data_IF_310316535136
#
_entry.id   IF_310316535136
#
_cell.length_a   1.000
_cell.length_b   1.000
_cell.length_c   1.000
_cell.angle_alpha   90.00
_cell.angle_beta   90.00
_cell.angle_gamma   90.00
#
_symmetry.space_group_name_H-M   'P 1'
#
loop_
_entity.id
_entity.type
_entity.pdbx_description
1 polymer ?
#
# COMPACT_ATOMS: atom_id res chain seq x y z
N UNK A 1 -7.89 53.36 5.22
CA UNK A 1 -6.37 52.33 5.25
C UNK A 1 -6.80 52.26 6.35
N UNK A 2 -6.94 51.01 7.05
CA UNK A 2 -6.96 50.24 8.42
C UNK A 2 -6.13 48.79 8.49
N UNK A 3 -5.13 49.21 9.03
CA UNK A 3 -3.90 48.23 9.23
C UNK A 3 -4.29 47.29 10.61
N UNK A 4 -4.32 45.49 9.60
CA UNK A 4 -5.01 44.68 10.29
C UNK A 4 -3.34 44.62 11.42
N UNK A 5 -3.17 44.13 12.71
CA UNK A 5 -2.49 43.46 13.69
C UNK A 5 -2.36 41.99 13.24
N UNK A 6 -0.43 42.07 14.04
CA UNK A 6 -0.56 40.62 13.65
C UNK A 6 -0.76 39.84 14.58
N UNK A 7 -1.68 38.41 14.28
CA UNK A 7 -1.43 37.62 15.49
C UNK A 7 -0.16 36.73 15.55
N UNK A 8 -0.18 36.48 16.86
CA UNK A 8 1.00 35.24 17.26
C UNK A 8 0.44 34.08 16.83
N UNK A 9 1.12 32.71 16.16
CA UNK A 9 1.29 31.57 15.84
C UNK A 9 0.81 31.04 17.32
N UNK A 10 0.02 30.44 17.75
CA UNK A 10 -0.55 29.19 18.48
C UNK A 10 0.55 28.38 18.73
N UNK A 11 1.07 27.64 19.50
CA UNK A 11 1.92 26.18 19.30
C UNK A 11 0.84 25.12 19.25
N UNK A 12 1.09 24.48 17.78
CA UNK A 12 0.64 23.19 17.74
C UNK A 12 1.25 22.36 18.94
N UNK A 13 0.02 21.80 19.52
CA UNK A 13 -0.24 20.93 20.56
C UNK A 13 0.41 19.66 20.07
N UNK A 14 1.45 19.47 20.58
CA UNK A 14 2.84 17.70 20.16
C UNK A 14 1.78 16.69 20.53
N UNK A 15 0.97 15.77 19.86
CA UNK A 15 0.46 14.70 19.85
C UNK A 15 1.39 13.71 20.47
N UNK A 16 1.00 13.27 21.39
CA UNK A 16 2.30 12.39 22.11
C UNK A 16 1.93 11.01 21.65
N UNK A 17 3.03 10.12 21.48
CA UNK A 17 3.19 9.61 20.72
C UNK A 17 3.06 7.74 21.06
N UNK A 18 1.74 6.96 20.64
CA UNK A 18 0.98 6.44 20.71
C UNK A 18 2.21 5.20 21.12
N UNK A 19 1.97 4.97 22.20
CA UNK A 19 2.48 3.43 22.40
C UNK A 19 2.16 2.27 22.20
N UNK A 20 2.21 1.35 21.03
CA UNK A 20 1.98 0.04 20.86
C UNK A 20 2.02 -1.02 21.23
N UNK A 21 1.52 -1.95 22.45
CA UNK A 21 2.02 -2.93 23.02
C UNK A 21 2.53 -4.15 22.01
N UNK A 22 3.63 -4.65 23.11
CA UNK A 22 4.13 -5.18 22.60
C UNK A 22 3.49 -6.46 21.66
N UNK A 23 4.26 -7.16 20.51
CA UNK A 23 3.48 -7.94 19.73
C UNK A 23 3.20 -9.26 20.63
N UNK A 24 1.78 -9.90 20.70
CA UNK A 24 1.81 -11.34 21.09
C UNK A 24 1.96 -12.24 20.01
N UNK A 25 2.75 -13.20 20.87
CA UNK A 25 3.75 -14.50 20.43
C UNK A 25 2.76 -15.18 19.15
N UNK A 26 3.20 -15.83 17.85
CA UNK A 26 2.29 -16.67 17.51
C UNK A 26 1.66 -16.03 15.70
N UNK A 27 1.99 -16.76 14.88
CA UNK A 27 1.27 -16.19 13.55
C UNK A 27 0.23 -14.98 13.64
N UNK A 28 0.04 -13.90 12.88
CA UNK A 28 -0.55 -12.89 13.06
C UNK A 28 -1.69 -12.79 11.78
N UNK A 29 -0.86 -13.57 10.40
CA UNK A 29 -1.22 -13.59 9.56
C UNK A 29 -1.06 -15.20 8.49
N UNK A 30 -2.52 -15.24 7.70
CA UNK A 30 -2.19 -16.27 6.75
C UNK A 30 -2.64 -15.74 5.18
N UNK A 31 -1.85 -16.64 4.01
CA UNK A 31 -2.30 -16.33 2.70
C UNK A 31 -3.35 -17.52 2.30
N UNK A 32 -4.07 -17.09 1.67
CA UNK A 32 -5.45 -17.59 1.01
C UNK A 32 -5.64 -17.74 -0.43
N UNK A 33 -6.86 -18.17 -0.36
CA UNK A 33 -6.91 -17.75 -2.17
C UNK A 33 -8.21 -16.78 -1.70
N UNK A 34 -8.43 -15.33 -2.54
CA UNK A 34 -8.29 -14.00 -2.30
C UNK A 34 -10.02 -14.22 -3.14
N UNK A 35 -11.58 -13.84 -2.48
CA UNK A 35 -11.93 -13.07 -3.52
C UNK A 35 -11.54 -12.24 -4.45
N UNK A 36 -11.16 -11.34 -4.43
CA UNK A 36 -10.48 -10.53 -5.19
C UNK A 36 -9.58 -10.73 -6.28
N UNK A 37 -8.82 -11.32 -6.04
CA UNK A 37 -7.76 -11.67 -7.09
C UNK A 37 -6.45 -12.74 -6.56
N UNK A 38 -6.56 -14.03 -7.40
CA UNK A 38 -5.84 -14.83 -6.77
C UNK A 38 -5.37 -15.15 -5.55
N UNK A 39 -4.81 -15.16 -4.80
CA UNK A 39 -3.51 -14.71 -3.42
C UNK A 39 -4.45 -13.68 -2.40
N UNK A 40 -4.44 -13.79 -1.63
CA UNK A 40 -4.78 -12.92 -0.72
C UNK A 40 -4.57 -13.36 1.04
N UNK A 41 -3.79 -12.05 1.67
CA UNK A 41 -3.26 -12.34 3.46
C UNK A 41 -4.65 -11.89 4.29
N UNK A 42 -4.86 -12.78 5.03
CA UNK A 42 -5.92 -12.60 6.12
C UNK A 42 -5.28 -12.94 7.55
N UNK A 43 -5.86 -11.40 8.09
CA UNK A 43 -5.63 -11.60 9.63
C UNK A 43 -6.59 -13.07 10.42
N UNK A 44 -5.46 -13.67 11.64
CA UNK A 44 -5.54 -14.40 12.15
C UNK A 44 -6.02 -14.72 13.28
N UNK A 45 -5.91 -13.32 13.52
CA UNK A 45 -6.00 -12.84 15.28
C UNK A 45 -6.74 -11.59 14.79
N UNK A 46 -7.00 -10.49 16.34
CA UNK A 46 -7.22 -9.09 16.19
C UNK A 46 -5.81 -8.84 15.74
N UNK A 47 -6.02 -8.09 15.21
CA UNK A 47 -5.12 -6.77 15.26
C UNK A 47 -5.33 -5.17 15.14
N UNK A 48 -4.67 -4.58 15.98
CA UNK A 48 -5.42 -3.08 16.38
C UNK A 48 -4.65 -1.59 15.31
N UNK A 49 -5.34 -0.98 15.50
CA UNK A 49 -4.92 0.05 14.71
C UNK A 49 -3.49 0.83 15.27
N UNK A 50 -2.94 0.92 14.06
CA UNK A 50 -1.75 1.66 13.95
C UNK A 50 -0.67 -0.07 14.10
N UNK A 51 -0.75 -0.70 14.45
CA UNK A 51 -0.53 -2.08 14.62
C UNK A 51 0.82 -2.50 13.43
N UNK A 52 1.92 -2.50 13.30
CA UNK A 52 3.12 -3.29 12.64
C UNK A 52 2.63 -4.69 12.00
N UNK A 53 2.06 -4.72 10.86
CA UNK A 53 1.44 -6.09 10.51
C UNK A 53 2.53 -6.73 9.77
N UNK A 54 3.26 -6.48 8.42
CA UNK A 54 4.23 -6.99 8.41
C UNK A 54 5.18 -5.95 7.49
N UNK A 55 5.87 -6.80 7.22
CA UNK A 55 7.02 -6.17 6.30
C UNK A 55 6.99 -6.29 4.99
N UNK A 56 7.00 -5.70 4.03
CA UNK A 56 7.11 -6.40 2.74
C UNK A 56 8.24 -6.07 2.38
N UNK A 57 8.92 -7.50 2.02
CA UNK A 57 10.29 -7.71 1.59
C UNK A 57 11.30 -8.47 0.04
N UNK A 58 11.74 -8.31 0.24
CA UNK A 58 12.33 -8.58 -1.85
C UNK A 58 13.81 -8.34 -1.99
N UNK A 59 14.29 -8.46 -2.63
CA UNK A 59 15.62 -8.18 -3.86
C UNK A 59 15.54 -6.66 -3.77
N UNK A 60 16.02 -6.09 -3.09
CA UNK A 60 16.33 -4.22 -3.47
C UNK A 60 16.89 -4.47 -5.22
N UNK A 61 16.50 -3.61 -5.81
CA UNK A 61 17.12 -3.72 -7.53
C UNK A 61 16.66 -2.23 -7.90
N UNK A 62 17.56 -1.83 -8.53
CA UNK A 62 17.84 -0.53 -9.35
C UNK A 62 16.37 -0.29 -10.31
N UNK A 63 15.70 0.36 -10.77
CA UNK A 63 14.49 1.14 -11.57
C UNK A 63 15.09 0.30 -13.06
N UNK A 64 16.15 0.20 -13.86
CA UNK A 64 16.68 -0.48 -14.86
C UNK A 64 16.48 -1.63 -14.81
N UNK A 65 17.08 -2.17 -13.81
CA UNK A 65 16.76 -3.99 -13.70
C UNK A 65 15.32 -3.94 -13.35
N UNK A 66 14.87 -3.59 -12.68
CA UNK A 66 13.13 -4.00 -12.52
C UNK A 66 12.57 -3.91 -13.96
N UNK A 67 12.98 -2.61 -14.83
CA UNK A 67 12.66 -2.75 -16.65
C UNK A 67 13.15 -4.25 -17.21
N UNK A 68 14.50 -4.60 -16.80
CA UNK A 68 15.11 -5.06 -17.65
C UNK A 68 14.09 -7.25 -17.54
N UNK A 69 14.00 -7.24 -15.96
CA UNK A 69 13.03 -7.91 -15.37
C UNK A 69 12.08 -8.01 -15.80
N UNK A 70 11.13 -6.88 -16.47
CA UNK A 70 9.67 -6.82 -16.60
C UNK A 70 9.56 -7.62 -18.29
N UNK A 71 8.46 -8.46 -18.03
CA UNK A 71 7.47 -8.88 -17.17
C UNK A 71 8.05 -9.88 -16.80
N UNK A 72 7.48 -10.06 -15.13
CA UNK A 72 8.02 -10.95 -14.28
C UNK A 72 7.38 -12.76 -14.91
N UNK A 73 6.39 -12.39 -15.91
CA UNK A 73 5.47 -13.46 -16.51
C UNK A 73 4.61 -13.17 -17.88
N UNK A 74 5.17 -13.24 -18.72
CA UNK A 74 4.77 -12.99 -20.33
C UNK A 74 3.43 -12.95 -20.07
N UNK A 75 2.98 -13.94 -19.99
CA UNK A 75 1.18 -14.26 -19.50
C UNK A 75 0.57 -13.22 -19.40
N UNK A 76 0.84 -12.95 -17.87
CA UNK A 76 0.31 -11.71 -16.62
C UNK A 76 0.91 -10.19 -16.67
N UNK A 77 1.46 -9.76 -17.66
CA UNK A 77 2.85 -8.79 -17.79
C UNK A 77 2.22 -7.76 -16.60
N UNK A 78 1.37 -6.94 -16.48
CA UNK A 78 0.75 -6.08 -15.54
C UNK A 78 1.01 -6.47 -14.00
N UNK A 79 0.81 -8.22 -13.91
CA UNK A 79 1.24 -8.58 -12.52
C UNK A 79 2.48 -8.61 -11.99
N UNK A 80 3.11 -7.78 -11.12
CA UNK A 80 4.42 -7.63 -10.73
C UNK A 80 4.12 -7.04 -8.99
N UNK A 81 5.86 -7.72 -8.47
CA UNK A 81 5.93 -7.34 -7.12
C UNK A 81 6.43 -6.52 -6.78
N UNK A 82 6.70 -5.67 -7.59
CA UNK A 82 7.36 -3.92 -7.20
C UNK A 82 7.18 -3.31 -6.36
N UNK A 83 7.97 -2.90 -5.57
CA UNK A 83 7.02 -1.57 -4.48
C UNK A 83 8.65 -0.20 -5.06
N UNK A 84 8.40 0.78 -5.10
CA UNK A 84 9.09 1.63 -4.92
C UNK A 84 9.74 2.23 -4.22
N UNK A 85 10.88 2.64 -4.07
CA UNK A 85 11.50 3.30 -2.77
C UNK A 85 11.54 5.00 -3.08
N UNK A 86 11.15 5.51 -2.02
CA UNK A 86 11.66 7.16 -2.49
C UNK A 86 13.37 7.78 -2.72
N UNK A 87 14.18 6.87 -2.49
CA UNK A 87 15.69 6.40 -3.02
C UNK A 87 16.00 6.08 -4.71
N UNK A 88 14.85 5.87 -5.31
CA UNK A 88 14.71 5.29 -6.85
C UNK A 88 14.87 3.94 -6.75
N UNK A 89 15.41 3.50 -6.09
CA UNK A 89 15.47 1.82 -5.91
C UNK A 89 13.56 1.10 -6.07
N UNK A 90 13.72 -0.12 -6.10
CA UNK A 90 12.68 -1.04 -6.31
C UNK A 90 12.81 -2.21 -5.17
N UNK A 91 11.72 -2.70 -4.71
CA UNK A 91 11.77 -4.24 -3.99
C UNK A 91 11.30 -5.16 -4.50
N UNK A 92 11.77 -6.08 -5.40
CA UNK A 92 11.27 -7.25 -6.13
C UNK A 92 10.99 -8.02 -5.05
N UNK A 93 9.67 -8.08 -4.74
CA UNK A 93 9.07 -9.57 -3.69
C UNK A 93 9.17 -10.40 -5.03
N UNK A 94 9.28 -11.02 -5.59
CA UNK A 94 9.67 -12.09 -6.46
C UNK A 94 10.43 -13.12 -5.89
N UNK A 95 11.78 -12.19 -6.22
CA UNK A 95 12.84 -12.55 -5.87
C UNK A 95 13.16 -12.07 -3.88
N UNK A 96 13.54 -13.06 -3.08
CA UNK A 96 13.48 -13.12 -1.61
C UNK A 96 12.42 -12.41 -0.67
N UNK A 97 11.00 -12.51 -1.64
CA UNK A 97 10.16 -11.88 -0.85
C UNK A 97 9.78 -12.55 0.15
N UNK A 98 8.70 -12.08 0.82
CA UNK A 98 7.49 -12.96 1.92
C UNK A 98 6.11 -12.90 1.26
N UNK A 99 5.22 -13.19 2.38
CA UNK A 99 3.89 -13.20 2.22
C UNK A 99 3.32 -11.97 1.38
N UNK A 100 3.80 -10.99 2.22
CA UNK A 100 3.31 -9.81 1.64
C UNK A 100 3.01 -8.92 0.22
N UNK A 101 3.42 -9.85 -0.45
CA UNK A 101 3.86 -9.62 -1.92
C UNK A 101 1.82 -10.05 -2.47
N UNK A 102 1.50 -10.93 -1.42
CA UNK A 102 -0.09 -11.38 -2.06
C UNK A 102 -0.93 -10.57 -1.46
N UNK A 103 -0.49 -9.37 -0.74
CA UNK A 103 -1.60 -8.52 -0.03
C UNK A 103 -2.33 -7.56 -1.23
N UNK A 104 -3.52 -7.75 -1.70
CA UNK A 104 -4.36 -7.09 -2.38
C UNK A 104 -4.62 -5.75 -2.02
N UNK A 105 -5.04 -4.81 -3.59
CA UNK A 105 -5.15 -3.64 -3.82
C UNK A 105 -6.96 -3.72 -3.11
N UNK A 106 -7.12 -2.72 -2.27
CA UNK A 106 -8.29 -1.97 -2.19
C UNK A 106 -7.95 -0.14 -2.08
N UNK A 107 -9.48 0.52 -2.88
CA UNK A 107 -9.58 1.64 -2.43
C UNK A 107 -10.03 2.18 -1.76
N UNK A 108 -10.56 1.56 -0.66
CA UNK A 108 -10.32 1.74 0.57
C UNK A 108 -9.37 0.59 1.51
N UNK A 109 -8.57 0.69 1.89
CA UNK A 109 -7.78 -0.34 2.72
C UNK A 109 -8.14 -0.43 4.12
N UNK A 110 -7.72 -1.50 4.44
CA UNK A 110 -7.22 -1.14 6.12
C UNK A 110 -5.84 -1.49 6.51
N UNK A 111 -5.12 -1.44 5.72
CA UNK A 111 -3.25 -1.66 5.71
C UNK A 111 -2.76 0.09 4.87
N UNK A 112 -1.78 0.95 5.59
CA UNK A 112 -1.36 1.55 4.87
C UNK A 112 0.27 0.94 4.88
N UNK A 113 1.17 1.35 3.81
CA UNK A 113 2.54 1.37 3.71
C UNK A 113 3.45 2.84 4.02
N UNK A 114 4.49 2.18 5.00
CA UNK A 114 5.27 3.33 5.02
C UNK A 114 6.82 2.84 5.28
N UNK A 115 7.30 3.59 4.58
CA UNK A 115 8.84 3.53 4.27
C UNK A 115 9.87 3.70 5.21
N UNK A 116 11.00 3.23 5.68
CA UNK A 116 11.95 3.76 6.74
C UNK A 116 12.91 2.77 5.85
N UNK A 117 13.52 3.99 5.58
CA UNK A 117 15.56 4.00 4.81
C UNK A 117 14.96 3.30 3.57
N UNK A 118 15.35 1.87 3.63
CA UNK A 118 14.95 0.69 2.36
C UNK A 118 13.90 -0.37 2.89
N UNK A 119 13.35 -0.05 3.68
CA UNK A 119 12.50 -1.46 3.95
C UNK A 119 11.01 -0.45 3.79
N UNK A 120 9.75 -1.23 4.16
CA UNK A 120 8.81 -1.04 3.82
C UNK A 120 7.69 -1.62 4.51
N UNK A 121 6.82 -1.42 5.66
CA UNK A 121 6.35 -1.52 6.65
C UNK A 121 5.01 -1.45 6.33
N UNK A 122 4.00 -2.19 7.00
CA UNK A 122 2.43 -2.21 6.70
C UNK A 122 1.77 -2.27 7.96
N UNK A 123 0.93 -1.37 7.65
CA UNK A 123 0.51 -0.78 9.26
C UNK A 123 -0.91 -0.42 9.87
N UNK A 124 -1.44 -1.26 10.37
CA UNK A 124 -3.38 -1.53 10.33
C UNK A 124 -3.82 0.24 10.45
N UNK A 125 -4.58 0.27 9.87
CA UNK A 125 -5.64 1.81 9.48
C UNK A 125 -6.82 2.13 10.51
N UNK A 126 -7.42 0.72 11.16
CA UNK A 126 -8.13 0.52 12.06
C UNK A 126 -7.85 -1.33 12.47
N UNK A 127 -9.00 -1.28 13.75
CA UNK A 127 -9.14 -2.71 14.11
C UNK A 127 -9.28 -3.28 13.21
N UNK A 128 -8.83 -4.43 13.28
CA UNK A 128 -8.93 -5.46 12.14
C UNK A 128 -9.58 -6.82 12.72
N UNK A 129 -10.34 -7.58 12.60
CA UNK A 129 -10.74 -8.56 12.77
C UNK A 129 -10.53 -10.13 12.29
N UNK A 130 -10.47 -11.24 13.33
CA UNK A 130 -9.82 -12.57 12.51
C UNK A 130 -10.67 -13.22 11.05
N UNK A 131 -10.29 -13.03 9.94
CA UNK A 131 -10.92 -13.56 9.31
C UNK A 131 -10.84 -12.29 8.05
N UNK A 132 -10.68 -11.20 8.32
CA UNK A 132 -11.05 -10.05 7.21
C UNK A 132 -9.15 -10.09 6.65
N UNK A 133 -9.72 -10.11 5.33
CA UNK A 133 -8.78 -9.77 3.84
C UNK A 133 -7.79 -8.53 4.46
N UNK A 134 -6.23 -8.54 4.31
CA UNK A 134 -5.63 -7.29 4.50
C UNK A 134 -5.59 -6.84 2.99
N UNK A 135 -5.52 -5.61 2.94
CA UNK A 135 -5.47 -4.41 1.66
C UNK A 135 -4.77 -2.88 1.87
N UNK A 136 -4.32 -3.01 0.98
CA UNK A 136 -3.59 -1.06 0.81
C UNK A 136 -3.67 -0.80 -0.56
N UNK A 137 -3.47 0.38 -0.81
CA UNK A 137 -3.57 1.23 -1.70
C UNK A 137 -2.46 0.75 -2.58
N UNK A 138 -2.18 0.04 -3.78
CA UNK A 138 -1.14 0.13 -4.00
C UNK A 138 -0.67 1.63 -4.88
N UNK A 139 -0.92 2.59 -5.04
CA UNK A 139 -0.71 4.07 -5.36
C UNK A 139 0.05 3.64 -6.28
N UNK A 140 -0.89 3.06 -7.70
CA UNK A 140 0.43 2.30 -9.11
C UNK A 140 0.22 4.16 -9.91
N UNK A 141 1.37 4.87 -9.73
CA UNK A 141 1.68 6.31 -10.59
C UNK A 141 2.22 5.53 -11.62
N UNK A 142 1.73 5.85 -12.92
CA UNK A 142 2.31 6.23 -14.32
C UNK A 142 2.17 7.21 -14.65
N UNK A 143 3.78 7.51 -15.69
CA UNK A 143 3.97 8.60 -16.01
C UNK A 143 3.17 9.10 -17.52
N UNK A 144 3.13 8.18 -17.78
CA UNK A 144 2.09 8.70 -19.11
C UNK A 144 0.59 8.68 -18.76
N UNK A 145 -0.19 9.89 -19.46
CA UNK A 145 -1.98 9.74 -20.11
C UNK A 145 -2.35 8.59 -19.46
N UNK A 146 -2.69 8.61 -18.57
CA UNK A 146 -3.92 7.91 -18.12
C UNK A 146 -5.54 7.59 -19.12
N UNK A 147 -5.52 7.01 -20.43
CA UNK A 147 -6.48 6.37 -20.97
C UNK A 147 -7.21 5.22 -20.50
N UNK A 148 -8.88 5.48 -20.74
CA UNK A 148 -9.59 4.35 -20.45
C UNK A 148 -8.92 2.98 -20.81
N UNK A 149 -8.47 3.21 -21.97
CA UNK A 149 -7.97 1.44 -22.17
C UNK A 149 -6.98 1.01 -21.01
N UNK A 150 -6.16 2.12 -20.92
CA UNK A 150 -4.82 1.99 -19.31
C UNK A 150 -6.01 1.74 -18.30
N UNK A 151 -6.91 2.12 -18.11
CA UNK A 151 -8.07 1.90 -16.97
C UNK A 151 -8.33 0.88 -17.09
N UNK A 152 -8.49 0.44 -18.20
CA UNK A 152 -9.14 -1.19 -18.28
C UNK A 152 -7.91 -2.54 -17.98
N UNK A 153 -6.53 -2.20 -18.60
CA UNK A 153 -5.48 -2.76 -18.33
C UNK A 153 -5.39 -2.89 -17.14
N UNK A 154 -5.49 -1.58 -16.12
CA UNK A 154 -5.25 -1.94 -14.59
C UNK A 154 -6.68 -1.96 -13.91
N UNK A 155 -7.42 -2.81 -14.16
CA UNK A 155 -8.91 -2.92 -13.87
C UNK A 155 -9.10 -3.21 -12.09
N UNK A 156 -9.76 -2.00 -11.95
CA UNK A 156 -9.68 -2.44 -9.98
C UNK A 156 -10.83 -3.76 -9.46
N UNK A 157 -11.00 -4.63 -9.02
CA UNK A 157 -11.97 -5.39 -8.61
C UNK A 157 -11.75 -5.80 -6.85
N UNK A 158 -11.86 -4.96 -6.16
CA UNK A 158 -11.73 -4.37 -4.71
C UNK A 158 -12.89 -4.59 -4.18
N UNK A 159 -13.84 -4.33 -4.98
CA UNK A 159 -15.59 -4.99 -4.50
C UNK A 159 -16.37 -3.41 -3.74
N UNK A 160 -15.07 -2.25 -3.44
CA UNK A 160 -15.45 -1.56 -2.04
C UNK A 160 -16.70 -0.73 -2.76
N UNK A 161 -17.32 0.19 -2.27
CA UNK A 161 -18.38 1.43 -2.83
C UNK A 161 -18.21 2.64 -3.27
N UNK A 162 -16.61 3.20 -2.88
CA UNK A 162 -16.05 4.03 -3.19
C UNK A 162 -14.73 3.53 -4.69
N UNK A 163 -15.10 2.77 -5.15
CA UNK A 163 -14.18 2.04 -5.66
C UNK A 163 -13.76 3.09 -7.13
N UNK A 164 -12.73 3.23 -7.36
CA UNK A 164 -12.05 4.54 -8.74
C UNK A 164 -12.37 3.44 -9.63
N UNK A 165 -12.40 2.05 -9.80
CA UNK A 165 -12.19 1.44 -10.99
C UNK A 165 -10.98 1.11 -11.79
N UNK A 166 -9.85 1.49 -11.27
CA UNK A 166 -8.76 1.21 -11.68
C UNK A 166 -8.22 1.07 -10.29
N UNK A 167 -6.51 0.27 -10.47
CA UNK A 167 -5.50 0.21 -9.66
C UNK A 167 -4.22 1.29 -9.59
N UNK A 168 -4.74 2.14 -10.49
CA UNK A 168 -3.79 3.54 -11.21
C UNK A 168 -3.98 4.42 -10.31
N UNK A 169 -2.94 5.32 -9.92
CA UNK A 169 -3.34 6.46 -8.41
C UNK A 169 -3.93 7.45 -9.71
N UNK A 170 -5.00 8.08 -9.10
CA UNK A 170 -5.99 9.25 -9.96
C UNK A 170 -5.35 10.84 -9.07
N UNK A 171 -5.12 11.47 -10.09
CA UNK A 171 -4.38 12.75 -9.55
C UNK A 171 -5.43 13.74 -9.43
N UNK A 172 -5.73 13.77 -7.72
CA UNK A 172 -7.24 14.36 -7.42
C UNK A 172 -7.61 15.91 -8.17
N UNK A 173 -8.44 15.97 -9.00
CA UNK A 173 -8.83 17.39 -9.75
C UNK A 173 -9.08 18.77 -8.18
N UNK A 174 -8.17 19.23 -8.36
CA UNK A 174 -8.19 20.34 -7.60
C UNK A 174 -9.68 21.22 -7.55
N UNK A 175 -10.59 20.87 -6.66
CA UNK A 175 -11.81 22.19 -6.51
C UNK A 175 -11.45 23.29 -6.97
N UNK A 176 -12.17 23.89 -8.13
CA UNK A 176 -11.81 24.74 -8.40
C UNK A 176 -12.67 25.82 -7.55
#
# INVERSE_FOLDING_TARGET
MSQAKPQKPVPAARTAPVVHPAPATGKRTQVRDSGVHGKGVYAVRPLSAGDKVLEYKGEIITWQEALDRHPHDPSQPNHTFYFHLDDGHVIDGKHLGNSAKWINHSCEPNLEAEQDGNRVFLYALRDIEPGEELFFDYGLVIDERITPTLKKEYACWCGTPSCRGTMLALKRRKKA
#
